data_IF_972512672272
#
_entry.id   IF_972512672272
#
_cell.length_a   1.000
_cell.length_b   1.000
_cell.length_c   1.000
_cell.angle_alpha   90.00
_cell.angle_beta   90.00
_cell.angle_gamma   90.00
#
_symmetry.space_group_name_H-M   'P 1'
#
loop_
_entity.id
_entity.type
_entity.pdbx_description
1 polymer ?
#
# COMPACT_ATOMS: atom_id res chain seq x y z
N UNK A 1 -26.24 -24.33 50.72
CA UNK A 1 -27.34 -23.35 50.54
C UNK A 1 -26.44 -22.56 49.41
N UNK A 2 -26.01 -22.92 48.11
CA UNK A 2 -26.84 -22.94 46.98
C UNK A 2 -27.18 -21.64 46.87
N UNK A 3 -26.60 -21.20 45.77
CA UNK A 3 -27.40 -20.20 44.25
C UNK A 3 -26.66 -20.11 43.12
N UNK A 4 -26.64 -21.06 42.01
CA UNK A 4 -26.15 -20.51 40.87
C UNK A 4 -27.04 -20.13 40.07
N UNK A 5 -26.59 -18.93 39.68
CA UNK A 5 -27.37 -17.74 38.15
C UNK A 5 -26.46 -18.47 37.37
N UNK A 6 -27.37 -18.68 36.18
CA UNK A 6 -27.15 -19.10 34.65
C UNK A 6 -27.27 -18.15 34.08
N UNK A 7 -26.64 -17.55 32.94
CA UNK A 7 -26.62 -17.14 31.76
C UNK A 7 -26.98 -17.56 30.30
N UNK A 8 -28.22 -17.88 30.59
CA UNK A 8 -28.80 -18.30 29.17
C UNK A 8 -29.02 -17.23 28.27
N UNK A 9 -27.81 -17.96 26.85
CA UNK A 9 -27.96 -17.46 25.21
C UNK A 9 -28.44 -17.22 24.35
N UNK A 10 -29.18 -16.05 23.99
CA UNK A 10 -30.52 -16.31 23.27
C UNK A 10 -29.97 -15.99 22.00
N UNK A 11 -30.46 -17.21 21.04
CA UNK A 11 -30.41 -17.76 20.01
C UNK A 11 -31.67 -16.91 18.93
N UNK A 12 -31.25 -16.39 17.91
CA UNK A 12 -32.66 -15.57 17.40
C UNK A 12 -33.22 -16.90 16.39
N UNK A 13 -34.61 -16.86 16.76
CA UNK A 13 -35.31 -18.17 16.05
C UNK A 13 -35.93 -17.05 14.46
N UNK A 14 -35.68 -18.05 13.57
CA UNK A 14 -35.41 -17.66 11.76
C UNK A 14 -37.26 -17.86 12.43
N UNK A 15 -38.25 -17.38 11.81
CA UNK A 15 -40.04 -17.89 11.62
C UNK A 15 -39.50 -17.84 9.27
N UNK A 16 -40.04 -18.88 9.44
CA UNK A 16 -40.90 -19.21 8.56
C UNK A 16 -41.71 -18.87 8.01
N UNK A 17 -42.38 -17.53 7.12
CA UNK A 17 -43.26 -17.44 6.57
C UNK A 17 -43.41 -18.43 5.36
N UNK A 18 -44.76 -18.95 5.02
CA UNK A 18 -45.04 -19.23 3.81
C UNK A 18 -46.04 -18.08 3.24
N UNK A 19 -45.67 -18.06 1.73
CA UNK A 19 -46.10 -17.31 0.72
C UNK A 19 -46.60 -18.15 -0.63
N UNK A 20 -47.95 -17.84 -0.05
CA UNK A 20 -49.12 -18.47 -1.31
C UNK A 20 -48.72 -18.36 -3.21
N UNK A 21 -48.57 -19.12 -3.85
CA UNK A 21 -48.46 -19.05 -5.47
C UNK A 21 -49.33 -18.53 -5.77
N UNK A 22 -49.55 -17.86 -6.83
CA UNK A 22 -50.43 -17.44 -8.52
C UNK A 22 -49.63 -17.46 -9.69
N UNK A 23 -49.87 -17.54 -10.95
CA UNK A 23 -49.00 -17.12 -11.67
C UNK A 23 -49.52 -16.46 -12.68
N UNK A 24 -48.50 -15.43 -13.70
CA UNK A 24 -48.35 -15.33 -14.91
C UNK A 24 -47.91 -14.08 -14.96
N UNK A 25 -47.00 -13.71 -16.36
CA UNK A 25 -47.18 -14.18 -17.39
C UNK A 25 -45.56 -13.85 -17.75
N UNK A 26 -45.35 -14.95 -18.67
CA UNK A 26 -44.13 -15.06 -19.66
C UNK A 26 -43.94 -13.73 -20.63
N UNK A 27 -43.17 -12.90 -20.11
CA UNK A 27 -41.96 -12.01 -21.33
C UNK A 27 -41.15 -12.55 -22.14
N UNK A 28 -41.51 -12.92 -23.32
CA UNK A 28 -40.24 -13.87 -23.99
C UNK A 28 -39.58 -12.44 -24.48
N UNK A 29 -38.22 -12.76 -24.30
CA UNK A 29 -37.52 -11.59 -24.67
C UNK A 29 -36.69 -12.14 -25.75
N UNK A 30 -36.95 -11.92 -27.44
CA UNK A 30 -36.18 -12.43 -28.19
C UNK A 30 -34.77 -11.80 -28.62
N UNK A 31 -34.23 -12.58 -28.85
CA UNK A 31 -32.48 -12.68 -29.09
C UNK A 31 -32.36 -12.84 -30.55
N UNK A 32 -31.85 -11.36 -31.16
CA UNK A 32 -32.08 -11.13 -32.31
C UNK A 32 -29.99 -11.40 -32.72
N UNK A 33 -29.81 -12.45 -33.34
CA UNK A 33 -28.27 -12.56 -33.43
C UNK A 33 -27.86 -11.30 -34.26
N UNK A 34 -26.44 -10.87 -34.30
CA UNK A 34 -25.75 -10.41 -35.62
C UNK A 34 -24.61 -9.20 -34.89
N UNK A 35 -23.22 -9.33 -35.45
CA UNK A 35 -22.45 -9.72 -36.50
C UNK A 35 -20.86 -10.04 -35.78
N UNK A 36 -20.00 -10.73 -36.29
CA UNK A 36 -18.76 -10.72 -35.91
C UNK A 36 -17.93 -10.43 -36.73
N UNK A 37 -16.35 -10.23 -36.49
CA UNK A 37 -16.00 -8.94 -37.22
C UNK A 37 -14.95 -8.61 -38.16
N UNK A 38 -14.83 -7.61 -38.50
CA UNK A 38 -14.34 -7.24 -39.66
C UNK A 38 -12.84 -6.38 -39.18
N UNK A 39 -11.52 -6.71 -39.53
CA UNK A 39 -10.36 -6.84 -39.58
C UNK A 39 -9.73 -5.75 -39.51
N UNK A 40 -9.49 -4.53 -38.32
CA UNK A 40 -8.51 -3.43 -37.94
C UNK A 40 -7.39 -3.91 -38.23
N UNK A 41 -6.91 -3.52 -39.35
CA UNK A 41 -5.35 -2.95 -40.07
C UNK A 41 -4.51 -2.57 -39.54
N UNK A 42 -3.14 -2.80 -38.59
CA UNK A 42 -2.13 -2.11 -38.23
C UNK A 42 -1.77 -1.23 -39.17
N UNK A 43 -1.69 0.20 -38.26
CA UNK A 43 -0.81 1.16 -39.45
C UNK A 43 0.55 1.51 -38.86
N UNK A 44 1.10 1.11 -39.28
CA UNK A 44 2.68 1.33 -39.00
C UNK A 44 3.07 2.62 -39.55
N UNK A 45 3.48 3.36 -38.23
CA UNK A 45 4.26 4.56 -38.74
C UNK A 45 5.79 4.46 -39.05
N UNK A 46 5.97 4.50 -40.66
CA UNK A 46 7.01 4.23 -41.04
C UNK A 46 7.32 5.69 -41.11
N UNK A 47 8.91 5.85 -40.62
CA UNK A 47 9.76 6.94 -40.39
C UNK A 47 9.77 7.53 -42.14
N UNK A 48 9.87 8.83 -42.33
CA UNK A 48 9.40 9.70 -43.36
C UNK A 48 10.90 10.32 -43.66
N UNK A 49 12.21 9.81 -44.44
CA UNK A 49 13.40 10.12 -44.65
C UNK A 49 12.97 11.22 -45.96
N UNK A 50 13.29 12.62 -45.78
CA UNK A 50 13.41 13.06 -47.05
C UNK A 50 15.00 13.72 -47.30
N UNK A 51 15.45 13.23 -48.63
CA UNK A 51 16.84 13.66 -49.30
C UNK A 51 15.93 13.54 -50.99
N UNK A 52 16.30 14.92 -51.01
CA UNK A 52 16.57 14.90 -52.27
C UNK A 52 17.24 16.59 -52.77
N UNK A 53 17.95 17.35 -53.01
CA UNK A 53 18.48 17.56 -53.60
C UNK A 53 18.33 17.78 -55.23
N UNK A 54 18.84 19.50 -55.40
CA UNK A 54 18.76 20.17 -56.21
C UNK A 54 20.10 20.19 -57.72
N UNK A 55 19.79 20.40 -59.04
CA UNK A 55 20.74 20.41 -59.73
C UNK A 55 21.57 21.84 -59.73
N UNK A 56 22.70 21.65 -60.12
CA UNK A 56 23.70 22.84 -60.54
C UNK A 56 24.25 23.93 -61.58
N UNK A 57 24.24 24.78 -61.28
CA UNK A 57 25.21 25.37 -62.16
C UNK A 57 25.94 26.21 -62.13
N UNK A 58 27.29 26.17 -62.22
CA UNK A 58 28.32 27.15 -62.26
C UNK A 58 29.30 27.95 -60.95
N UNK A 59 30.46 28.60 -60.69
CA UNK A 59 31.38 28.98 -60.14
C UNK A 59 31.49 30.62 -59.34
N UNK A 60 32.19 30.85 -58.72
CA UNK A 60 33.16 30.31 -58.26
C UNK A 60 33.80 30.84 -56.91
N UNK A 61 34.48 29.76 -56.14
CA UNK A 61 35.14 29.56 -54.95
C UNK A 61 36.10 30.96 -54.94
N UNK A 62 36.71 30.94 -53.79
CA UNK A 62 36.62 30.54 -52.01
C UNK A 62 36.72 31.84 -51.08
N UNK A 63 35.82 31.82 -49.66
CA UNK A 63 35.98 32.30 -48.47
C UNK A 63 35.89 31.33 -47.44
N UNK A 64 36.77 30.85 -46.51
CA UNK A 64 37.15 29.79 -45.63
C UNK A 64 35.55 30.52 -44.21
N UNK A 65 35.22 29.67 -44.55
CA UNK A 65 33.92 29.64 -43.17
C UNK A 65 34.49 28.72 -42.26
N UNK A 66 34.70 29.31 -40.72
CA UNK A 66 34.61 27.82 -39.55
C UNK A 66 33.75 27.19 -39.79
N UNK A 67 34.10 25.76 -39.58
CA UNK A 67 33.22 24.77 -38.26
C UNK A 67 32.88 24.89 -37.59
N UNK A 68 31.76 25.96 -37.05
CA UNK A 68 31.12 26.06 -36.35
C UNK A 68 30.65 24.51 -35.56
N UNK A 69 31.47 23.85 -34.51
CA UNK A 69 31.12 22.34 -33.89
C UNK A 69 29.69 23.21 -33.31
N UNK A 70 28.11 22.31 -33.67
CA UNK A 70 27.24 22.39 -32.76
C UNK A 70 27.58 21.73 -31.29
N UNK A 71 27.34 22.72 -30.57
CA UNK A 71 27.68 22.29 -29.40
C UNK A 71 26.21 20.93 -28.77
N UNK A 72 26.45 20.25 -28.57
CA UNK A 72 25.44 19.30 -27.87
C UNK A 72 24.35 20.03 -26.74
N UNK A 73 23.48 20.51 -27.32
CA UNK A 73 22.46 21.07 -26.35
C UNK A 73 22.03 20.24 -25.07
N UNK A 74 22.40 20.90 -24.22
CA UNK A 74 22.22 20.11 -22.62
C UNK A 74 20.48 19.95 -22.55
N UNK A 75 19.88 19.40 -22.89
CA UNK A 75 18.85 19.23 -21.96
C UNK A 75 18.22 18.34 -20.96
N UNK A 76 17.32 18.90 -20.41
CA UNK A 76 17.27 18.27 -18.82
C UNK A 76 16.93 16.49 -19.13
N UNK A 77 16.65 15.99 -20.12
CA UNK A 77 16.85 14.52 -20.36
C UNK A 77 17.94 14.04 -20.26
N UNK A 78 18.88 14.43 -21.19
CA UNK A 78 20.46 14.28 -20.85
C UNK A 78 21.05 14.39 -19.66
N UNK A 79 21.01 15.47 -19.05
CA UNK A 79 21.33 15.70 -17.68
C UNK A 79 20.75 14.53 -16.55
N UNK A 80 19.31 14.14 -16.83
CA UNK A 80 18.80 12.86 -15.95
C UNK A 80 19.27 11.55 -16.31
N UNK A 81 19.42 11.11 -17.77
CA UNK A 81 20.21 10.31 -18.08
C UNK A 81 21.58 9.63 -18.10
N UNK A 82 22.44 10.96 -17.77
CA UNK A 82 23.89 11.05 -17.66
C UNK A 82 24.17 10.73 -15.86
N UNK A 83 22.93 11.85 -15.20
CA UNK A 83 22.85 11.26 -13.48
C UNK A 83 23.08 9.62 -13.43
N UNK A 84 21.63 9.05 -14.11
CA UNK A 84 21.16 7.49 -13.71
C UNK A 84 22.93 7.07 -14.13
N UNK A 85 23.70 7.29 -15.17
CA UNK A 85 24.61 6.70 -15.35
C UNK A 85 26.23 6.82 -14.40
N UNK A 86 26.47 8.30 -14.13
CA UNK A 86 27.30 8.27 -13.30
C UNK A 86 26.78 7.75 -11.56
N UNK A 87 25.54 7.75 -11.03
CA UNK A 87 24.82 7.20 -9.67
C UNK A 87 25.49 5.59 -9.86
N UNK A 88 25.19 4.87 -11.01
CA UNK A 88 25.24 3.58 -11.51
C UNK A 88 26.81 3.06 -10.93
N UNK A 89 27.59 3.80 -11.33
CA UNK A 89 29.32 4.40 -11.12
C UNK A 89 29.50 4.44 -9.82
N UNK A 90 29.01 4.88 -9.15
CA UNK A 90 28.94 5.20 -7.56
C UNK A 90 29.18 6.37 -7.49
N UNK A 91 29.69 7.24 -8.76
CA UNK A 91 29.92 8.90 -8.57
C UNK A 91 28.87 9.90 -8.39
N UNK A 92 28.20 9.32 -6.81
CA UNK A 92 26.97 9.81 -6.67
C UNK A 92 26.88 11.62 -6.17
N UNK A 93 27.95 12.49 -6.32
CA UNK A 93 28.26 13.67 -6.18
C UNK A 93 28.13 14.73 -7.43
N UNK A 94 28.40 13.96 -8.27
CA UNK A 94 28.43 14.19 -10.06
C UNK A 94 27.08 13.87 -10.49
N UNK A 95 26.29 12.72 -9.84
CA UNK A 95 25.27 12.40 -10.52
C UNK A 95 23.82 13.49 -9.68
N UNK A 96 24.39 13.37 -8.08
CA UNK A 96 23.56 14.67 -7.98
C UNK A 96 23.82 16.30 -8.97
N UNK A 97 24.84 16.81 -9.29
CA UNK A 97 24.90 17.63 -10.23
C UNK A 97 23.95 17.91 -11.41
N UNK A 98 24.24 16.96 -11.74
CA UNK A 98 23.60 16.36 -12.83
C UNK A 98 22.06 16.33 -12.65
N UNK A 99 21.45 15.63 -11.78
CA UNK A 99 19.68 15.75 -11.30
C UNK A 99 19.96 17.24 -11.01
N UNK A 100 20.63 17.99 -10.47
CA UNK A 100 20.29 19.68 -10.35
C UNK A 100 20.02 20.20 -11.42
N UNK A 101 21.39 20.43 -12.53
CA UNK A 101 21.30 20.81 -13.90
C UNK A 101 20.48 20.51 -14.52
N UNK A 102 19.52 19.22 -14.52
CA UNK A 102 17.94 19.20 -14.77
C UNK A 102 17.00 19.49 -14.63
N UNK A 103 16.51 20.22 -12.97
CA UNK A 103 16.13 20.83 -12.87
C UNK A 103 15.91 22.40 -13.17
N UNK A 104 17.21 22.63 -13.67
CA UNK A 104 17.27 24.12 -14.05
C UNK A 104 17.50 24.40 -15.21
N UNK A 105 17.24 23.19 -16.25
CA UNK A 105 17.32 23.36 -18.17
C UNK A 105 15.40 23.02 -18.25
N UNK A 106 14.43 23.82 -17.66
CA UNK A 106 12.82 23.55 -17.39
C UNK A 106 12.47 22.29 -18.22
N UNK A 107 12.57 21.24 -17.09
CA UNK A 107 12.18 20.14 -17.63
C UNK A 107 10.62 19.89 -17.42
N UNK A 108 10.08 18.97 -18.41
CA UNK A 108 8.81 18.23 -18.15
C UNK A 108 8.45 17.91 -16.85
N UNK A 109 7.18 17.83 -16.63
CA UNK A 109 6.84 17.19 -15.38
C UNK A 109 7.10 15.84 -14.99
N UNK A 110 7.63 14.95 -16.39
CA UNK A 110 7.90 13.75 -15.87
C UNK A 110 10.07 14.05 -15.44
N UNK A 111 10.19 14.41 -16.01
CA UNK A 111 11.88 14.81 -16.28
C UNK A 111 12.20 15.56 -14.75
N UNK A 112 11.15 16.37 -14.67
CA UNK A 112 11.43 17.02 -13.32
C UNK A 112 11.06 16.03 -11.92
N UNK A 113 9.80 15.19 -11.99
CA UNK A 113 9.75 14.26 -11.22
C UNK A 113 10.84 12.83 -10.82
N UNK A 114 11.31 12.27 -12.47
CA UNK A 114 12.87 11.64 -12.38
C UNK A 114 14.13 11.70 -11.89
N UNK A 115 14.23 14.04 -11.56
CA UNK A 115 15.08 14.17 -11.23
C UNK A 115 15.18 14.44 -9.68
N UNK A 116 14.24 15.31 -9.62
CA UNK A 116 13.87 14.62 -7.78
C UNK A 116 14.12 13.53 -6.99
N UNK A 117 13.32 12.64 -8.08
CA UNK A 117 13.59 11.44 -7.48
C UNK A 117 14.70 10.48 -7.58
N UNK A 118 15.40 11.14 -8.45
CA UNK A 118 16.84 10.31 -8.20
C UNK A 118 17.75 10.55 -7.35
N UNK A 119 17.51 12.59 -7.34
CA UNK A 119 18.21 13.47 -6.14
C UNK A 119 17.98 12.97 -4.59
N UNK A 120 16.97 12.27 -4.79
CA UNK A 120 16.41 11.71 -3.13
C UNK A 120 17.35 10.62 -3.10
N UNK A 121 16.97 9.92 -4.22
CA UNK A 121 17.59 8.22 -3.93
C UNK A 121 19.30 8.70 -3.70
N UNK A 122 20.29 9.75 -4.13
CA UNK A 122 21.52 10.12 -4.24
C UNK A 122 21.65 10.68 -2.66
N UNK A 123 20.48 11.15 -1.62
CA UNK A 123 20.73 11.87 -0.66
C UNK A 123 20.45 10.57 0.63
N UNK A 124 19.92 9.50 0.23
CA UNK A 124 19.67 8.78 0.58
C UNK A 124 21.05 7.70 1.05
N UNK A 125 21.67 7.53 -0.30
CA UNK A 125 22.74 6.57 -0.26
C UNK A 125 23.68 7.81 0.57
N UNK A 126 23.64 8.87 0.65
CA UNK A 126 25.05 9.60 1.34
C UNK A 126 24.15 9.65 3.18
N UNK A 127 23.08 9.23 3.58
CA UNK A 127 22.72 9.35 4.52
C UNK A 127 22.13 10.40 4.70
N UNK A 128 22.25 11.49 4.13
CA UNK A 128 21.23 12.70 3.98
C UNK A 128 19.86 13.03 4.01
N UNK A 129 19.09 11.92 4.96
CA UNK A 129 17.78 11.81 5.44
C UNK A 129 16.52 12.53 4.89
N UNK A 130 17.59 14.29 5.41
CA UNK A 130 16.43 15.54 5.48
C UNK A 130 16.45 16.20 4.23
N UNK A 131 17.34 15.85 3.31
CA UNK A 131 17.38 16.45 2.11
C UNK A 131 17.13 15.12 0.99
N UNK A 132 16.79 14.09 0.83
CA UNK A 132 16.19 13.06 0.75
C UNK A 132 14.64 13.44 0.94
N UNK A 133 14.20 13.52 2.03
CA UNK A 133 12.90 13.82 2.24
C UNK A 133 12.07 15.24 1.51
N UNK A 134 13.34 16.14 1.64
CA UNK A 134 12.64 17.20 0.91
C UNK A 134 12.55 17.34 -0.76
N UNK A 135 13.07 16.43 -1.25
CA UNK A 135 13.20 15.84 -2.52
C UNK A 135 12.16 15.09 -2.92
N UNK A 136 11.71 14.46 -1.99
CA UNK A 136 10.25 13.54 -1.97
C UNK A 136 9.07 14.36 -1.85
N UNK A 137 8.98 14.95 -0.86
CA UNK A 137 8.39 15.79 -0.58
C UNK A 137 7.60 16.36 -1.87
N UNK A 138 8.41 17.31 -2.54
CA UNK A 138 8.23 17.77 -4.13
C UNK A 138 8.12 16.92 -4.87
N UNK A 139 8.34 16.18 -4.96
CA UNK A 139 7.97 14.78 -6.06
C UNK A 139 6.34 14.27 -6.05
N UNK A 140 6.37 14.04 -4.73
CA UNK A 140 5.00 13.51 -3.94
C UNK A 140 3.88 14.59 -4.46
N UNK A 141 4.33 15.87 -4.06
CA UNK A 141 3.31 16.98 -4.52
C UNK A 141 2.53 16.97 -5.50
N UNK A 142 4.28 18.12 -6.28
CA UNK A 142 3.80 18.84 -7.33
C UNK A 142 4.01 17.83 -8.58
N UNK A 143 4.52 16.48 -8.57
CA UNK A 143 4.61 16.05 -9.78
C UNK A 143 3.91 14.57 -9.49
N UNK A 144 2.89 14.35 -8.58
CA UNK A 144 2.21 13.04 -8.37
C UNK A 144 2.90 11.88 -8.21
N UNK A 145 4.24 11.92 -7.76
CA UNK A 145 4.72 10.19 -7.63
C UNK A 145 3.92 9.26 -6.75
N UNK A 146 4.34 8.13 -7.36
CA UNK A 146 3.34 7.40 -5.82
C UNK A 146 4.11 6.97 -4.77
N UNK A 147 4.26 6.62 -3.70
CA UNK A 147 4.20 6.66 -1.94
C UNK A 147 4.95 4.97 -2.76
N UNK A 148 3.92 4.08 -3.29
CA UNK A 148 4.48 2.71 -3.52
C UNK A 148 5.91 3.11 -4.22
N UNK A 149 6.75 3.80 -4.97
CA UNK A 149 7.41 3.81 -5.42
C UNK A 149 8.94 3.99 -4.44
N UNK A 150 8.44 4.85 -3.51
CA UNK A 150 9.49 5.42 -2.24
C UNK A 150 9.65 4.01 -1.48
N UNK A 151 8.44 3.11 -1.16
CA UNK A 151 8.19 1.91 -0.64
C UNK A 151 8.79 0.91 -0.69
N UNK A 152 9.32 0.67 -2.38
CA UNK A 152 9.85 -0.19 -3.30
C UNK A 152 11.51 0.16 -3.87
N UNK A 153 11.90 1.06 -3.59
CA UNK A 153 13.26 1.30 -3.78
C UNK A 153 14.06 0.57 -3.58
N UNK A 154 15.09 0.14 -3.55
CA UNK A 154 16.05 -0.73 -2.90
C UNK A 154 17.12 1.02 -2.34
N UNK A 155 17.29 1.97 -3.19
CA UNK A 155 18.27 3.09 -2.71
C UNK A 155 17.97 3.78 -1.59
N UNK A 156 16.13 3.71 -1.80
CA UNK A 156 15.47 4.41 -0.61
C UNK A 156 15.53 3.49 0.59
N UNK A 157 16.28 1.89 0.88
CA UNK A 157 16.22 1.51 2.32
C UNK A 157 16.90 2.46 3.47
N UNK A 158 17.85 2.82 3.21
CA UNK A 158 18.70 3.57 4.12
C UNK A 158 17.85 5.01 4.94
N UNK A 159 17.22 5.69 4.13
CA UNK A 159 15.89 6.68 4.04
C UNK A 159 15.03 5.94 5.08
N UNK A 160 14.35 4.56 4.46
CA UNK A 160 13.47 4.11 5.28
C UNK A 160 13.44 3.70 6.19
N UNK A 161 14.44 3.60 7.19
CA UNK A 161 14.94 3.62 8.58
C UNK A 161 15.02 4.74 9.52
N UNK A 162 15.11 6.30 9.10
CA UNK A 162 15.32 7.17 9.26
C UNK A 162 14.03 7.95 9.44
N UNK A 163 14.10 8.48 10.76
CA UNK A 163 12.80 9.39 11.32
C UNK A 163 12.09 10.21 10.48
N UNK A 164 13.08 10.91 9.57
CA UNK A 164 12.30 11.61 8.38
C UNK A 164 11.70 10.77 7.39
N UNK A 165 12.00 9.52 7.25
CA UNK A 165 10.79 8.75 6.63
C UNK A 165 9.44 8.63 7.07
N UNK A 166 9.75 8.48 8.33
CA UNK A 166 8.39 8.34 9.49
C UNK A 166 7.04 9.53 9.22
N UNK A 167 8.14 10.65 9.38
CA UNK A 167 7.79 12.06 9.74
C UNK A 167 6.91 12.23 7.84
N UNK A 168 7.76 11.68 6.85
CA UNK A 168 7.44 12.00 5.46
C UNK A 168 5.70 11.03 5.61
N UNK A 169 6.08 9.78 6.01
CA UNK A 169 4.71 8.65 5.73
C UNK A 169 3.64 8.80 6.12
N UNK A 170 3.54 9.93 7.75
CA UNK A 170 2.70 10.83 8.30
C UNK A 170 1.77 11.82 7.83
N UNK A 171 2.71 12.57 7.12
CA UNK A 171 2.42 13.40 6.26
C UNK A 171 1.83 13.23 4.89
N UNK A 172 1.84 11.70 4.51
CA UNK A 172 1.71 11.06 2.87
C UNK A 172 0.25 10.43 4.35
N UNK A 173 -0.01 10.04 4.64
CA UNK A 173 -1.24 9.84 5.39
C UNK A 173 -2.01 10.64 6.18
N UNK A 174 -1.81 11.79 6.21
CA UNK A 174 -2.56 12.69 6.87
C UNK A 174 -3.45 13.34 5.38
N UNK A 175 -2.66 12.94 4.59
CA UNK A 175 -2.33 13.89 3.36
C UNK A 175 -2.65 15.71 3.52
N UNK A 176 -2.53 16.49 2.33
CA UNK A 176 -2.96 17.72 2.14
C UNK A 176 -2.23 18.23 0.93
N UNK A 177 -2.18 19.61 1.16
CA UNK A 177 -1.03 19.96 0.41
C UNK A 177 0.19 20.00 0.02
N UNK A 178 0.61 19.65 1.03
CA UNK A 178 2.46 19.79 1.44
C UNK A 178 2.85 18.13 0.49
N UNK A 179 2.08 17.00 0.85
CA UNK A 179 2.72 15.88 0.24
C UNK A 179 1.67 15.43 -1.40
N UNK A 180 0.85 15.87 -0.84
CA UNK A 180 -0.24 15.53 -2.22
C UNK A 180 -0.96 14.03 -1.40
N UNK A 181 -1.86 13.72 -2.13
CA UNK A 181 -3.45 13.31 -1.49
C UNK A 181 -3.40 11.88 -2.69
N UNK A 182 -2.42 10.90 -3.30
CA UNK A 182 -1.80 10.25 -4.00
C UNK A 182 -2.07 8.79 -2.87
N UNK A 183 -0.97 8.60 -2.09
CA UNK A 183 -1.18 7.87 -1.39
C UNK A 183 -2.44 7.55 0.16
N UNK A 184 -2.58 8.62 0.44
CA UNK A 184 -4.54 8.83 1.54
C UNK A 184 -5.20 8.15 0.66
N UNK A 185 -5.26 8.47 -0.86
CA UNK A 185 -6.22 7.74 -1.71
C UNK A 185 -6.02 6.55 -2.21
N UNK A 186 -5.51 5.94 -2.28
CA UNK A 186 -4.86 4.70 -2.49
C UNK A 186 -5.03 3.84 -1.24
N UNK A 187 -4.54 3.94 -0.10
CA UNK A 187 -5.17 3.38 1.19
C UNK A 187 -6.70 3.47 1.19
N UNK A 188 -6.91 4.56 1.15
CA UNK A 188 -8.61 5.11 0.90
C UNK A 188 -9.73 4.18 0.15
N UNK A 189 -8.83 3.43 -1.43
CA UNK A 189 -9.13 2.57 -1.65
C UNK A 189 -9.54 0.88 -1.75
N UNK A 190 -8.44 1.15 -0.94
CA UNK A 190 -7.76 -0.60 -0.32
C UNK A 190 -9.07 -0.68 1.01
N UNK A 191 -9.20 0.68 1.56
CA UNK A 191 -10.15 0.15 2.42
C UNK A 191 -11.30 -0.24 2.34
N UNK A 192 -11.79 0.51 1.21
CA UNK A 192 -13.02 0.74 0.52
C UNK A 192 -13.56 -0.93 -0.09
N UNK A 193 -12.89 -1.44 -0.85
CA UNK A 193 -12.40 -2.94 -0.89
C UNK A 193 -12.94 -4.16 0.18
N UNK A 194 -12.30 -3.68 1.51
CA UNK A 194 -12.80 -4.08 3.16
C UNK A 194 -13.58 -3.79 3.68
N UNK A 195 -14.69 -2.67 3.53
CA UNK A 195 -15.64 -1.73 4.30
C UNK A 195 -16.19 -1.39 3.01
N UNK A 196 -17.27 -2.68 2.45
CA UNK A 196 -17.55 -1.61 1.08
C UNK A 196 -19.19 -0.71 1.43
N UNK A 197 -19.23 0.01 0.95
CA UNK A 197 -20.41 0.77 0.54
C UNK A 197 -19.95 2.21 2.05
N UNK A 198 -18.62 2.44 2.65
CA UNK A 198 -18.67 3.28 3.39
C UNK A 198 -18.44 4.44 3.08
N UNK A 199 -18.26 4.99 2.05
CA UNK A 199 -18.84 6.33 1.31
C UNK A 199 -20.32 6.29 1.08
N UNK A 200 -20.97 5.63 0.75
CA UNK A 200 -22.85 5.71 1.00
C UNK A 200 -23.44 5.64 1.81
N UNK A 201 -22.86 4.94 3.11
CA UNK A 201 -23.33 5.45 4.64
C UNK A 201 -23.00 6.52 5.16
N UNK A 202 -21.98 7.15 5.17
CA UNK A 202 -21.52 8.91 5.52
C UNK A 202 -22.01 9.61 4.69
N UNK A 203 -22.46 9.24 3.24
CA UNK A 203 -23.30 10.33 2.76
C UNK A 203 -24.87 10.31 3.13
N UNK A 204 -25.15 8.89 3.25
CA UNK A 204 -26.24 9.07 4.17
C UNK A 204 -26.90 9.72 5.36
N UNK A 205 -25.46 9.35 6.32
CA UNK A 205 -25.39 10.11 7.73
C UNK A 205 -25.46 11.87 7.38
N UNK A 206 -25.05 12.49 6.62
CA UNK A 206 -24.73 13.58 6.36
C UNK A 206 -25.97 14.45 5.83
N UNK A 207 -26.58 13.66 4.86
CA UNK A 207 -28.19 13.88 4.36
C UNK A 207 -29.10 14.10 5.25
N UNK A 208 -29.21 12.66 5.58
CA UNK A 208 -30.45 12.46 7.00
C UNK A 208 -30.29 13.48 8.26
N UNK A 209 -28.73 13.76 8.33
CA UNK A 209 -28.75 14.90 9.77
C UNK A 209 -29.00 16.16 9.51
N UNK A 210 -28.93 16.71 7.94
CA UNK A 210 -29.38 17.53 7.44
C UNK A 210 -30.56 18.25 7.10
N UNK A 211 -31.33 17.08 6.30
CA UNK A 211 -32.43 16.80 6.27
C UNK A 211 -33.43 16.86 8.07
N UNK A 212 -33.10 15.91 9.14
CA UNK A 212 -33.77 16.35 9.97
C UNK A 212 -33.26 17.85 10.81
N UNK A 213 -32.24 18.89 10.33
CA UNK A 213 -31.27 19.92 10.81
C UNK A 213 -33.20 20.65 10.32
N UNK A 214 -32.82 20.89 8.96
CA UNK A 214 -34.03 21.75 8.44
C UNK A 214 -35.73 21.43 9.30
N UNK A 215 -35.59 19.98 9.41
CA UNK A 215 -37.10 19.93 10.21
C UNK A 215 -37.29 20.38 11.36
N UNK A 216 -35.95 20.30 12.22
CA UNK A 216 -36.16 21.04 13.35
C UNK A 216 -36.13 22.70 13.35
N UNK A 217 -35.15 23.17 12.69
CA UNK A 217 -35.48 24.79 12.47
C UNK A 217 -36.94 24.93 12.16
N UNK A 218 -38.06 24.21 11.34
CA UNK A 218 -39.15 24.87 11.24
C UNK A 218 -40.05 24.13 12.60
N UNK A 219 -39.59 23.07 13.13
CA UNK A 219 -40.09 22.51 14.08
C UNK A 219 -40.25 23.39 15.42
N UNK A 220 -39.23 23.98 15.74
CA UNK A 220 -38.59 24.85 17.00
C UNK A 220 -39.66 25.62 17.24
N UNK A 221 -39.96 26.76 16.53
CA UNK A 221 -40.73 28.16 16.40
C UNK A 221 -42.07 27.05 16.32
N UNK A 222 -42.29 26.33 15.88
CA UNK A 222 -43.87 25.59 16.40
C UNK A 222 -44.15 25.45 17.67
N UNK A 223 -43.06 24.75 17.90
CA UNK A 223 -42.87 24.31 19.37
C UNK A 223 -43.12 25.54 20.78
N UNK A 224 -42.78 26.11 20.32
CA UNK A 224 -42.79 27.67 20.80
C UNK A 224 -43.88 28.25 21.07
N UNK A 225 -44.96 27.98 20.10
CA UNK A 225 -46.18 28.84 19.85
C UNK A 225 -47.15 27.80 20.45
N UNK A 226 -47.27 26.00 20.37
CA UNK A 226 -47.51 25.14 20.97
C UNK A 226 -47.70 25.60 22.51
N UNK A 227 -45.98 25.55 23.22
CA UNK A 227 -45.82 25.80 24.35
C UNK A 227 -46.90 27.50 25.13
N UNK A 228 -46.52 28.22 24.50
CA UNK A 228 -47.66 29.59 24.20
C UNK A 228 -48.91 29.59 24.44
N UNK A 229 -49.31 28.52 24.02
CA UNK A 229 -50.91 28.38 23.66
C UNK A 229 -51.47 29.05 23.04
N UNK A 230 -52.80 29.12 22.96
CA UNK A 230 -53.83 30.49 22.10
C UNK A 230 -54.68 29.58 21.18
N UNK A 231 -55.88 30.60 20.58
CA UNK A 231 -56.52 29.87 19.62
C UNK A 231 -55.89 29.58 17.95
N UNK A 232 -55.80 28.31 17.62
CA UNK A 232 -54.91 27.75 16.81
C UNK A 232 -53.72 27.77 17.12
N UNK A 233 -53.24 27.27 18.51
CA UNK A 233 -51.78 27.02 18.27
C UNK A 233 -51.88 25.08 18.12
N UNK A 234 -50.20 24.89 17.55
CA UNK A 234 -50.10 23.42 17.48
C UNK A 234 -50.27 22.72 18.47
N UNK A 235 -50.77 20.88 18.41
CA UNK A 235 -51.03 20.33 19.10
C UNK A 235 -49.55 20.19 19.97
N UNK A 236 -49.62 20.15 21.10
CA UNK A 236 -48.03 20.59 21.87
C UNK A 236 -47.36 18.71 22.27
N UNK A 237 -47.99 17.64 22.38
CA UNK A 237 -47.38 16.53 21.91
C UNK A 237 -46.50 15.99 20.87
N UNK A 238 -47.54 16.07 19.80
CA UNK A 238 -47.03 15.56 18.13
C UNK A 238 -46.00 16.65 17.93
N UNK A 239 -46.08 18.24 18.26
CA UNK A 239 -44.93 18.74 17.83
C UNK A 239 -43.55 18.44 18.71
N UNK A 240 -43.75 18.20 19.47
CA UNK A 240 -42.63 17.75 21.36
C UNK A 240 -42.15 16.45 20.78
N UNK A 241 -43.18 15.51 19.76
CA UNK A 241 -42.67 14.01 20.10
C UNK A 241 -41.56 14.76 18.61
N UNK A 242 -42.18 15.29 17.59
CA UNK A 242 -41.69 15.39 16.16
C UNK A 242 -40.18 16.28 16.13
N UNK A 243 -40.10 16.88 17.37
CA UNK A 243 -38.82 17.95 17.53
C UNK A 243 -37.89 16.65 18.53
N UNK A 244 -38.25 16.08 18.96
CA UNK A 244 -37.55 14.97 20.07
C UNK A 244 -37.42 13.83 19.12
N UNK A 245 -37.97 13.13 17.79
CA UNK A 245 -37.48 12.51 17.07
C UNK A 245 -36.27 13.37 16.26
N UNK A 246 -36.42 14.47 15.58
CA UNK A 246 -35.72 15.21 14.57
C UNK A 246 -33.86 15.26 15.31
N UNK A 247 -34.02 15.89 16.88
CA UNK A 247 -32.93 16.11 17.53
C UNK A 247 -32.44 14.76 17.72
N UNK A 248 -33.17 13.44 18.41
CA UNK A 248 -32.72 12.11 18.90
C UNK A 248 -32.12 11.49 17.31
N UNK A 249 -32.61 11.73 15.99
CA UNK A 249 -32.08 11.58 14.98
C UNK A 249 -30.60 12.20 14.48
N UNK A 250 -30.52 13.08 15.07
CA UNK A 250 -29.35 14.23 14.46
C UNK A 250 -27.97 13.66 15.68
N UNK A 251 -28.58 13.59 16.78
CA UNK A 251 -27.72 12.85 17.80
C UNK A 251 -27.23 11.41 17.30
N UNK A 252 -27.86 10.65 16.87
CA UNK A 252 -27.60 9.22 16.53
C UNK A 252 -26.75 9.55 15.27
N UNK A 253 -26.94 10.18 14.01
CA UNK A 253 -26.10 10.23 12.82
C UNK A 253 -24.99 10.70 13.24
N UNK A 254 -24.49 11.59 14.19
CA UNK A 254 -23.68 12.38 14.58
C UNK A 254 -22.63 11.43 14.85
N UNK A 255 -23.53 10.57 16.03
CA UNK A 255 -22.50 9.82 16.56
C UNK A 255 -21.80 8.77 15.60
N UNK A 256 -22.55 8.50 14.98
CA UNK A 256 -22.45 6.90 13.96
C UNK A 256 -21.53 7.26 12.43
N UNK A 257 -21.30 8.64 12.54
CA UNK A 257 -20.33 9.32 11.25
C UNK A 257 -18.90 9.63 11.96
N UNK A 258 -18.68 10.14 13.18
CA UNK A 258 -17.76 10.17 14.17
C UNK A 258 -17.25 8.85 14.06
N UNK A 259 -18.29 7.83 14.71
CA UNK A 259 -17.92 6.46 14.78
C UNK A 259 -17.41 5.49 13.44
N UNK A 260 -17.74 6.23 12.41
CA UNK A 260 -17.45 5.65 10.72
C UNK A 260 -15.88 6.53 10.59
N UNK A 261 -15.92 7.70 11.28
CA UNK A 261 -14.50 8.31 10.75
C UNK A 261 -13.29 7.70 11.73
N UNK A 262 -13.36 7.57 12.99
CA UNK A 262 -12.68 6.86 13.41
C UNK A 262 -12.07 5.42 13.46
N UNK A 263 -13.68 4.37 12.73
CA UNK A 263 -13.05 3.21 12.66
C UNK A 263 -12.43 2.77 11.22
N UNK A 264 -12.61 4.22 10.14
CA UNK A 264 -11.38 4.00 8.78
C UNK A 264 -10.26 4.41 8.97
N UNK A 265 -10.12 5.71 10.42
CA UNK A 265 -8.72 5.79 10.45
C UNK A 265 -7.57 5.10 10.62
N UNK A 266 -8.15 3.80 11.95
CA UNK A 266 -7.75 2.55 12.24
C UNK A 266 -7.61 2.12 11.31
N UNK A 267 -8.73 1.40 10.16
CA UNK A 267 -8.14 0.60 9.01
C UNK A 267 -7.12 1.40 8.37
N UNK A 268 -7.00 2.28 7.82
CA UNK A 268 -5.92 3.00 7.28
C UNK A 268 -4.46 2.96 7.54
N UNK A 269 -4.15 3.30 9.01
CA UNK A 269 -3.37 3.17 9.97
C UNK A 269 -3.02 1.73 9.53
N UNK A 270 -3.80 0.94 9.70
CA UNK A 270 -3.62 -0.81 9.86
C UNK A 270 -2.88 -0.99 8.44
N UNK A 271 -3.48 -0.59 7.54
CA UNK A 271 -3.54 -0.63 5.77
C UNK A 271 -2.32 -0.45 6.22
N UNK A 272 -1.64 0.55 5.88
CA UNK A 272 -0.39 1.14 5.97
C UNK A 272 0.54 0.95 6.02
N UNK A 273 0.56 -0.04 8.10
CA UNK A 273 1.25 -0.71 8.49
C UNK A 273 1.96 -2.37 8.04
N UNK A 274 0.40 -2.59 7.52
CA UNK A 274 0.24 -4.19 6.86
C UNK A 274 1.37 -3.92 5.13
N UNK A 275 1.16 -2.50 4.27
CA UNK A 275 1.44 -2.31 3.10
C UNK A 275 3.32 -2.09 3.38
N UNK A 276 3.53 -1.39 4.15
CA UNK A 276 4.67 -1.66 4.90
C UNK A 276 6.12 -2.60 5.45
N UNK A 277 4.65 -3.68 6.00
CA UNK A 277 5.46 -5.04 6.11
C UNK A 277 5.52 -5.95 5.19
N UNK A 278 4.67 -5.98 4.15
CA UNK A 278 4.71 -6.39 2.93
C UNK A 278 5.87 -6.50 1.86
N UNK A 279 6.67 -5.24 2.28
CA UNK A 279 7.71 -4.72 1.40
C UNK A 279 8.94 -4.95 1.96
N UNK A 280 9.06 -5.59 3.63
CA UNK A 280 10.43 -5.45 3.86
C UNK A 280 11.01 -6.98 3.49
N UNK A 281 12.09 -6.55 3.08
CA UNK A 281 12.95 -7.63 2.58
C UNK A 281 13.78 -8.98 3.30
N UNK A 282 14.10 -9.79 2.89
CA UNK A 282 13.91 -11.22 3.69
C UNK A 282 14.82 -11.84 2.18
N UNK A 283 15.66 -12.30 2.83
CA UNK A 283 16.92 -13.11 2.22
C UNK A 283 16.65 -14.48 2.41
N UNK A 284 16.10 -15.20 1.38
CA UNK A 284 15.62 -16.50 1.21
C UNK A 284 17.60 -17.73 1.45
N UNK A 285 17.46 -18.92 1.78
CA UNK A 285 18.58 -20.37 1.65
C UNK A 285 19.42 -19.59 0.58
N UNK A 286 18.80 -19.08 -0.88
CA UNK A 286 19.45 -19.44 -2.02
C UNK A 286 20.59 -18.04 -2.54
N UNK A 287 20.59 -17.35 -1.30
CA UNK A 287 21.22 -15.61 -1.16
C UNK A 287 20.26 -14.98 -2.02
N UNK A 288 19.53 -15.13 -2.67
CA UNK A 288 18.55 -14.56 -3.49
C UNK A 288 17.30 -13.47 -1.97
N UNK A 289 17.46 -12.17 -2.25
CA UNK A 289 16.57 -10.96 -1.46
C UNK A 289 15.07 -10.94 -2.51
N UNK A 290 14.45 -11.28 -1.36
CA UNK A 290 12.54 -11.01 -1.71
C UNK A 290 11.87 -10.12 -1.00
N UNK A 291 11.09 -9.59 -1.39
CA UNK A 291 10.41 -8.99 -0.50
C UNK A 291 9.23 -9.83 0.12
N UNK A 292 8.56 -9.70 1.41
CA UNK A 292 7.73 -10.85 2.11
C UNK A 292 6.04 -10.44 0.87
N UNK A 293 5.94 -9.39 0.18
CA UNK A 293 4.40 -9.64 -0.91
C UNK A 293 5.09 -10.86 -1.71
N UNK A 294 6.03 -10.76 -2.04
CA UNK A 294 6.42 -11.92 -3.36
C UNK A 294 5.99 -13.42 -2.57
N UNK A 295 6.20 -13.61 -1.33
CA UNK A 295 5.63 -14.55 -0.53
C UNK A 295 4.43 -15.20 -0.46
N UNK A 296 3.50 -14.37 -0.62
CA UNK A 296 1.85 -14.51 -0.82
C UNK A 296 1.22 -15.80 -2.02
N UNK A 297 0.44 -16.46 -1.53
CA UNK A 297 -0.02 -17.22 -2.01
C UNK A 297 1.12 -18.70 -1.55
N UNK A 298 2.57 -18.70 -1.57
CA UNK A 298 3.10 -19.71 -1.36
C UNK A 298 3.55 -20.15 0.41
N UNK A 299 3.76 -19.70 0.95
CA UNK A 299 4.06 -19.47 2.61
C UNK A 299 3.17 -18.08 3.41
N UNK A 300 3.01 -19.16 5.07
CA UNK A 300 2.96 -18.17 5.58
C UNK A 300 4.14 -17.82 7.01
N UNK A 301 4.30 -16.67 6.48
CA UNK A 301 5.63 -16.11 7.27
C UNK A 301 5.26 -15.93 8.60
N UNK A 302 5.93 -16.93 9.63
CA UNK A 302 5.83 -16.91 11.52
C UNK A 302 7.46 -15.99 11.59
N UNK A 303 7.11 -14.84 12.11
CA UNK A 303 8.30 -13.65 12.34
C UNK A 303 8.08 -14.27 14.04
N UNK A 304 9.98 -14.16 14.25
CA UNK A 304 9.94 -14.52 15.56
C UNK A 304 10.95 -12.98 15.84
N UNK A 305 10.50 -12.14 17.23
CA UNK A 305 11.21 -11.06 17.05
C UNK A 305 11.55 -11.20 18.60
N UNK A 306 12.84 -10.89 19.30
CA UNK A 306 13.04 -10.64 20.63
C UNK A 306 14.56 -10.75 20.97
N UNK A 307 14.65 -11.06 21.70
CA UNK A 307 16.50 -11.02 22.29
C UNK A 307 16.80 -12.64 21.86
N UNK A 308 18.53 -12.75 21.59
CA UNK A 308 18.89 -13.79 20.62
C UNK A 308 18.57 -14.81 20.88
N UNK A 309 18.27 -14.88 22.35
CA UNK A 309 18.39 -16.50 23.51
C UNK A 309 17.03 -16.92 23.32
N UNK A 310 15.91 -16.00 23.20
CA UNK A 310 14.72 -16.33 22.84
C UNK A 310 14.22 -16.97 21.63
N UNK A 311 14.74 -16.24 21.02
CA UNK A 311 14.20 -16.62 19.02
C UNK A 311 15.32 -17.72 18.99
N UNK A 312 16.80 -18.13 19.55
CA UNK A 312 17.42 -19.09 19.08
C UNK A 312 16.92 -20.41 19.92
N UNK A 313 16.07 -20.14 21.17
CA UNK A 313 15.15 -21.07 21.93
C UNK A 313 14.15 -21.70 20.71
N UNK A 314 13.16 -20.48 20.40
CA UNK A 314 12.39 -20.82 19.62
C UNK A 314 12.33 -21.36 18.40
N UNK A 315 13.31 -21.26 17.92
CA UNK A 315 13.95 -21.85 16.06
C UNK A 315 14.23 -23.65 16.71
N UNK A 316 14.66 -23.83 17.86
CA UNK A 316 15.38 -25.22 17.91
C UNK A 316 14.19 -25.88 18.62
N UNK A 317 12.99 -25.46 19.55
CA UNK A 317 11.77 -26.31 19.23
C UNK A 317 10.81 -26.34 17.92
N UNK A 318 11.16 -25.21 17.61
CA UNK A 318 10.47 -25.02 15.93
C UNK A 318 10.92 -26.65 14.61
N UNK A 319 11.78 -26.99 15.40
CA UNK A 319 12.47 -28.28 14.20
C UNK A 319 11.90 -29.21 14.64
N UNK A 320 11.55 -29.44 15.88
CA UNK A 320 10.81 -30.71 16.21
C UNK A 320 9.50 -31.14 15.47
N UNK A 321 8.84 -29.63 14.99
CA UNK A 321 7.25 -30.27 13.93
C UNK A 321 7.62 -29.26 12.86
N UNK A 322 9.08 -29.71 11.99
CA UNK A 322 9.11 -28.81 11.14
C UNK A 322 8.40 -29.90 9.63
N UNK A 323 8.23 -31.13 9.78
CA UNK A 323 7.83 -31.41 8.85
C UNK A 323 6.12 -31.31 8.77
N UNK A 324 5.46 -30.73 9.96
CA UNK A 324 4.18 -30.59 9.98
C UNK A 324 3.86 -28.97 10.24
N UNK A 325 4.35 -28.47 10.19
CA UNK A 325 4.86 -26.78 10.12
C UNK A 325 5.18 -26.64 8.40
N UNK A 326 6.37 -27.42 7.64
CA UNK A 326 6.11 -27.32 6.58
C UNK A 326 5.14 -27.59 5.17
N UNK A 327 3.67 -28.70 5.67
CA UNK A 327 2.79 -29.26 5.33
C UNK A 327 1.78 -28.02 5.26
N UNK A 328 2.13 -27.06 6.33
CA UNK A 328 1.17 -25.99 6.68
C UNK A 328 1.86 -24.56 6.03
N UNK A 329 2.72 -24.87 4.86
CA UNK A 329 3.68 -23.44 4.64
C UNK A 329 4.10 -22.27 5.48
N UNK A 330 4.74 -23.10 7.00
CA UNK A 330 5.01 -22.23 7.68
C UNK A 330 6.81 -21.64 7.02
N UNK A 331 6.70 -20.48 7.16
CA UNK A 331 8.50 -19.74 6.92
C UNK A 331 9.08 -19.43 8.31
N UNK A 332 9.84 -19.80 8.64
CA UNK A 332 10.09 -19.11 10.17
C UNK A 332 11.48 -17.59 9.83
N UNK A 333 10.98 -16.70 9.97
CA UNK A 333 11.88 -15.61 9.79
C UNK A 333 12.14 -14.68 11.57
N UNK A 334 13.36 -15.18 11.77
CA UNK A 334 14.37 -14.68 13.17
C UNK A 334 14.23 -13.29 12.81
N UNK A 335 14.00 -12.39 14.12
CA UNK A 335 14.50 -10.90 13.94
C UNK A 335 14.92 -10.74 15.67
N UNK A 336 16.21 -10.98 15.87
CA UNK A 336 17.32 -10.55 16.68
C UNK A 336 17.19 -9.50 17.16
N UNK A 337 16.61 -8.26 18.00
CA UNK A 337 16.92 -6.87 18.47
C UNK A 337 18.38 -6.40 19.01
N UNK A 338 18.71 -4.90 18.18
CA UNK A 338 20.00 -5.14 18.37
C UNK A 338 21.16 -5.60 17.72
N UNK A 339 21.00 -6.16 16.30
CA UNK A 339 21.70 -6.89 16.15
C UNK A 339 22.72 -6.25 15.24
N UNK A 340 22.43 -5.29 14.62
CA UNK A 340 23.04 -4.46 13.51
C UNK A 340 23.85 -3.20 14.01
N UNK A 341 24.02 -3.32 15.96
CA UNK A 341 25.18 -2.25 16.29
C UNK A 341 26.26 -3.05 16.73
N UNK A 342 26.60 -4.97 16.41
CA UNK A 342 27.75 -5.27 16.38
C UNK A 342 28.13 -5.45 14.72
N UNK A 343 27.66 -5.43 13.90
CA UNK A 343 28.46 -5.93 12.52
C UNK A 343 28.80 -4.42 11.84
N UNK A 344 28.86 -2.90 12.13
CA UNK A 344 29.14 -1.97 11.78
C UNK A 344 30.40 -2.12 11.31
N UNK A 345 30.90 -2.91 11.83
CA UNK A 345 32.69 -2.96 11.41
C UNK A 345 32.94 -2.98 9.93
N UNK A 346 32.07 -2.74 8.77
CA UNK A 346 32.76 -2.15 7.32
C UNK A 346 31.85 -2.39 6.48
N UNK A 347 31.53 -0.54 6.09
CA UNK A 347 30.87 -0.32 5.09
C UNK A 347 31.30 -1.51 3.50
N UNK A 348 30.65 -2.75 3.18
CA UNK A 348 30.97 -3.82 2.06
C UNK A 348 30.58 -2.57 1.01
N UNK A 349 31.71 -2.35 0.34
CA UNK A 349 31.18 -1.28 -0.82
C UNK A 349 30.81 -2.58 -2.67
N UNK A 350 29.93 -1.50 -3.04
CA UNK A 350 29.53 -1.94 -4.04
C UNK A 350 29.40 -3.45 -5.04
N UNK A 351 28.67 -3.97 -5.49
CA UNK A 351 28.46 -4.96 -6.33
C UNK A 351 27.41 -5.97 -6.51
N UNK A 352 26.19 -5.13 -6.06
CA UNK A 352 24.63 -6.05 -6.11
C UNK A 352 24.57 -5.35 -7.82
N UNK A 353 24.97 -5.94 -8.82
CA UNK A 353 24.60 -6.16 -10.62
C UNK A 353 23.31 -5.79 -10.79
N UNK A 354 22.33 -4.53 -10.45
CA UNK A 354 20.63 -4.24 -10.39
C UNK A 354 20.45 -4.71 -11.77
N UNK A 355 20.06 -5.78 -12.17
CA UNK A 355 19.28 -6.02 -13.23
C UNK A 355 18.40 -4.72 -13.32
N UNK A 356 18.53 -4.04 -14.93
CA UNK A 356 17.88 -2.68 -14.78
C UNK A 356 16.14 -3.53 -14.84
N UNK A 357 15.56 -2.25 -13.55
CA UNK A 357 14.31 -2.55 -13.65
C UNK A 357 13.53 -2.12 -15.40
N UNK A 358 13.48 -2.77 -16.04
CA UNK A 358 12.57 -2.74 -16.89
C UNK A 358 11.65 -1.78 -17.18
N UNK A 359 11.24 -0.68 -17.36
CA UNK A 359 10.30 0.29 -18.00
C UNK A 359 9.14 -0.35 -17.91
N UNK A 360 8.06 -0.52 -17.26
CA UNK A 360 6.67 -1.58 -17.83
C UNK A 360 6.19 -1.23 -19.18
N UNK A 361 6.72 -2.26 -20.22
CA UNK A 361 5.95 -2.01 -21.06
C UNK A 361 4.85 -2.65 -21.18
N UNK A 362 3.84 -1.32 -21.77
CA UNK A 362 2.31 -1.83 -21.68
C UNK A 362 2.07 -2.80 -23.13
N UNK A 363 2.06 -4.04 -22.46
CA UNK A 363 1.69 -5.40 -23.72
C UNK A 363 1.80 -6.33 -23.41
N UNK A 364 0.53 -7.12 -22.90
CA UNK A 364 1.12 -8.93 -22.72
C UNK A 364 0.72 -9.02 -21.65
N UNK A 365 -1.12 -9.00 -21.06
CA UNK A 365 -1.60 -9.88 -19.70
C UNK A 365 -1.38 -11.05 -19.42
N UNK A 366 -1.20 -12.08 -20.77
CA UNK A 366 -0.51 -13.26 -20.80
C UNK A 366 0.45 -14.09 -20.15
N UNK A 367 1.58 -13.18 -21.02
CA UNK A 367 2.89 -13.31 -20.89
C UNK A 367 3.52 -13.42 -18.87
N UNK A 368 2.87 -12.29 -18.81
CA UNK A 368 2.78 -11.88 -17.32
C UNK A 368 2.88 -13.04 -16.09
N UNK A 369 1.86 -13.26 -16.73
CA UNK A 369 0.88 -14.49 -16.33
C UNK A 369 1.65 -15.90 -15.95
N UNK A 370 2.52 -16.43 -17.33
CA UNK A 370 3.42 -17.77 -17.50
C UNK A 370 4.88 -17.31 -16.56
N UNK A 371 5.27 -16.19 -17.08
CA UNK A 371 6.61 -15.53 -16.28
C UNK A 371 6.10 -15.46 -14.45
N UNK A 372 5.08 -15.13 -14.00
CA UNK A 372 4.73 -14.86 -12.84
C UNK A 372 4.56 -16.54 -11.68
N UNK A 373 3.91 -17.22 -13.20
CA UNK A 373 3.58 -18.54 -12.28
C UNK A 373 4.92 -19.22 -12.13
N UNK A 374 5.81 -19.83 -13.41
CA UNK A 374 7.22 -19.75 -13.24
C UNK A 374 8.53 -19.57 -12.45
N UNK A 375 8.09 -17.59 -12.08
CA UNK A 375 8.62 -17.38 -10.81
C UNK A 375 7.97 -17.90 -9.84
N UNK A 376 6.77 -17.90 -9.69
CA UNK A 376 6.25 -18.60 -8.18
C UNK A 376 6.69 -20.63 -8.14
N UNK A 377 6.85 -20.84 -9.11
CA UNK A 377 7.31 -22.42 -8.90
C UNK A 377 8.95 -22.38 -8.41
N UNK A 378 9.84 -21.20 -9.10
CA UNK A 378 10.94 -21.25 -8.98
C UNK A 378 11.58 -20.47 -7.22
N UNK A 379 10.67 -19.49 -7.07
CA UNK A 379 10.65 -19.44 -5.23
C UNK A 379 10.64 -20.39 -4.45
N UNK A 380 9.03 -21.42 -4.69
CA UNK A 380 8.46 -22.30 -4.22
C UNK A 380 9.56 -23.34 -3.98
N UNK A 381 10.26 -23.89 -4.65
CA UNK A 381 11.72 -24.60 -5.04
C UNK A 381 12.92 -24.13 -4.17
N UNK A 382 13.19 -22.45 -4.23
CA UNK A 382 14.34 -22.06 -3.25
C UNK A 382 13.63 -21.95 -1.61
N UNK A 383 12.80 -22.00 -1.93
CA UNK A 383 11.84 -21.69 0.17
C UNK A 383 12.32 -22.93 0.55
N UNK A 384 13.09 -22.69 1.81
CA UNK A 384 13.69 -23.24 2.99
C UNK A 384 12.80 -23.15 4.27
N UNK A 385 12.71 -23.77 5.19
CA UNK A 385 12.21 -23.65 6.55
C UNK A 385 12.03 -22.32 7.21
N UNK A 386 13.33 -21.72 7.14
CA UNK A 386 13.83 -20.63 7.48
C UNK A 386 14.35 -19.75 6.01
N UNK A 387 14.15 -17.94 6.40
CA UNK A 387 14.56 -16.74 5.80
C UNK A 387 15.14 -16.26 6.56
N UNK A 388 16.47 -14.97 6.62
CA UNK A 388 17.04 -14.43 6.56
C UNK A 388 16.36 -13.21 6.44
N UNK A 389 16.58 -12.11 7.65
CA UNK A 389 16.53 -10.60 7.60
C UNK A 389 17.50 -9.70 6.87
N UNK A 390 17.41 -8.91 5.91
CA UNK A 390 18.34 -7.91 4.90
C UNK A 390 18.49 -6.57 5.92
N UNK A 391 17.29 -6.27 6.25
CA UNK A 391 18.04 -4.94 6.90
C UNK A 391 17.29 -5.14 8.20
N UNK A 392 18.39 -5.24 9.64
CA UNK A 392 17.46 -5.49 10.80
C UNK A 392 16.43 -3.84 11.46
N UNK A 393 17.79 -2.96 11.31
CA UNK A 393 16.87 -1.47 11.63
C UNK A 393 15.79 -1.48 11.02
N UNK A 394 15.42 -1.84 9.47
CA UNK A 394 13.34 -1.40 9.32
C UNK A 394 12.74 -2.67 9.95
N UNK A 395 13.61 -3.75 10.13
CA UNK A 395 12.45 -4.84 10.33
C UNK A 395 12.38 -4.95 12.43
N UNK A 396 13.20 -3.84 12.98
CA UNK A 396 13.12 -3.65 14.55
C UNK A 396 12.11 -2.55 14.48
N UNK A 397 12.76 -1.22 13.84
CA UNK A 397 11.37 -0.20 13.69
C UNK A 397 9.93 -0.44 13.45
N UNK A 398 9.43 -1.34 12.67
CA UNK A 398 8.42 -2.15 11.71
C UNK A 398 7.78 -2.82 13.31
N UNK A 399 8.24 -3.60 14.08
CA UNK A 399 8.37 -4.25 14.92
C UNK A 399 7.94 -3.50 16.20
N UNK A 400 8.83 -2.58 16.17
CA UNK A 400 7.89 -1.35 17.11
C UNK A 400 6.94 -0.56 17.23
N UNK A 401 6.91 -0.39 16.29
CA UNK A 401 5.60 0.44 15.98
C UNK A 401 4.57 -0.39 15.74
N UNK A 402 4.35 -1.59 15.39
CA UNK A 402 3.69 -2.80 15.57
C UNK A 402 3.33 -2.93 17.25
N UNK A 403 4.71 -3.01 18.24
CA UNK A 403 4.13 -3.11 19.28
C UNK A 403 3.26 -1.95 19.81
N UNK A 404 3.82 -0.95 19.73
CA UNK A 404 3.20 0.23 20.44
C UNK A 404 1.96 0.57 19.86
N UNK A 405 1.08 0.00 18.71
CA UNK A 405 0.03 0.18 18.20
C UNK A 405 -1.10 -0.91 19.24
N UNK A 406 -0.18 -1.89 19.60
CA UNK A 406 -1.11 -3.11 20.12
C UNK A 406 -1.21 -2.89 22.03
N UNK A 407 -0.13 -1.42 21.93
CA UNK A 407 0.13 -1.47 23.75
C UNK A 407 1.06 -2.34 24.66
N UNK A 408 2.11 -2.98 23.49
CA UNK A 408 2.88 -4.01 24.10
C UNK A 408 4.07 -3.00 24.28
N UNK A 409 4.93 -3.18 25.34
CA UNK A 409 5.99 -2.48 25.67
C UNK A 409 7.24 -2.72 24.79
N UNK A 410 7.54 -1.46 23.69
CA UNK A 410 8.43 -2.15 22.60
C UNK A 410 10.31 -2.95 23.28
N UNK A 411 10.68 -3.38 22.51
CA UNK A 411 11.63 -4.29 22.94
C UNK A 411 11.43 -5.54 23.47
N UNK A 412 9.98 -6.04 24.09
CA UNK A 412 9.17 -7.20 24.36
C UNK A 412 9.72 -8.27 23.15
N UNK A 413 9.53 -9.44 23.94
CA UNK A 413 9.76 -10.40 22.95
C UNK A 413 8.01 -10.70 22.27
N UNK A 414 8.24 -11.34 20.61
CA UNK A 414 6.81 -11.01 20.07
C UNK A 414 6.87 -11.66 18.86
N UNK A 415 5.50 -12.63 18.48
CA UNK A 415 6.07 -13.41 17.68
C UNK A 415 4.53 -12.85 16.89
N UNK A 416 4.83 -13.06 15.27
CA UNK A 416 3.62 -12.39 14.70
C UNK A 416 3.29 -13.43 13.38
N UNK A 417 2.27 -13.95 13.48
CA UNK A 417 2.15 -14.94 12.08
C UNK A 417 1.04 -14.37 11.05
N UNK A 418 1.60 -14.49 9.46
CA UNK A 418 0.99 -14.15 8.57
C UNK A 418 0.63 -15.09 8.09
N UNK A 419 -0.35 -15.21 7.04
CA UNK A 419 -1.95 -15.97 6.14
C UNK A 419 -0.70 -15.76 4.47
N UNK A 420 -1.55 -16.89 4.14
CA UNK A 420 -1.02 -16.73 2.84
C UNK A 420 -1.42 -15.31 1.65
N UNK A 421 -2.37 -14.93 2.02
CA UNK A 421 -2.67 -13.26 1.44
C UNK A 421 -1.64 -12.28 1.81
N UNK A 422 -0.63 -12.77 3.06
CA UNK A 422 -0.15 -11.12 3.50
C UNK A 422 -0.89 -10.77 4.64
N UNK A 423 -1.79 -11.06 4.92
CA UNK A 423 -2.65 -10.31 6.25
C UNK A 423 -1.99 -10.75 7.82
N UNK A 424 -1.52 -10.00 8.60
CA UNK A 424 -1.49 -9.98 10.44
C UNK A 424 -2.69 -11.50 10.35
N UNK A 425 -2.73 -12.71 10.68
CA UNK A 425 -3.58 -13.68 11.19
C UNK A 425 -3.44 -13.43 13.11
N UNK A 426 -2.26 -13.36 13.40
CA UNK A 426 -2.20 -13.53 14.87
C UNK A 426 -0.85 -12.95 15.29
N UNK A 427 -0.65 -12.34 16.68
CA UNK A 427 0.70 -11.58 17.00
C UNK A 427 0.54 -11.83 18.46
N UNK A 428 1.30 -11.67 19.17
CA UNK A 428 1.45 -12.16 20.79
C UNK A 428 2.80 -11.67 21.51
N UNK A 429 2.77 -11.49 22.57
CA UNK A 429 3.96 -11.16 23.05
C UNK A 429 4.93 -12.72 23.85
N UNK A 430 5.83 -12.83 23.49
CA UNK A 430 6.77 -13.97 23.70
C UNK A 430 6.92 -14.68 22.76
N UNK A 431 7.41 -15.79 22.77
CA UNK A 431 7.48 -17.13 21.64
C UNK A 431 6.37 -17.59 21.41
N UNK A 432 5.93 -18.05 20.29
CA UNK A 432 4.80 -19.04 20.00
C UNK A 432 4.96 -20.11 20.65
N UNK A 433 3.79 -20.68 20.77
CA UNK A 433 3.61 -22.18 21.27
C UNK A 433 3.26 -23.10 20.22
N UNK A 434 4.24 -23.95 19.45
CA UNK A 434 4.45 -24.81 18.53
C UNK A 434 2.76 -25.81 18.07
N UNK A 435 2.44 -26.11 19.17
CA UNK A 435 1.04 -26.64 18.94
C UNK A 435 0.15 -26.19 18.91
N UNK A 436 0.03 -24.96 19.20
CA UNK A 436 -1.25 -24.04 18.75
C UNK A 436 -0.93 -23.50 17.44
N UNK A 437 0.14 -23.33 16.95
CA UNK A 437 0.50 -23.16 15.82
C UNK A 437 -0.32 -23.91 14.68
N UNK A 438 -0.37 -25.61 15.27
CA UNK A 438 -0.44 -26.79 13.96
C UNK A 438 -2.04 -27.01 14.31
N UNK A 439 -2.44 -26.74 15.43
CA UNK A 439 -3.92 -26.82 15.68
C UNK A 439 -4.72 -25.31 14.70
N UNK A 440 -3.97 -23.93 14.97
CA UNK A 440 -4.80 -23.43 14.31
C UNK A 440 -4.49 -23.28 12.24
N UNK A 441 -3.12 -23.40 12.13
CA UNK A 441 -3.08 -23.52 10.69
C UNK A 441 -3.77 -24.60 9.62
N UNK A 442 -4.33 -24.53 8.79
CA UNK A 442 -4.58 -25.28 7.89
C UNK A 442 -3.66 -25.62 7.31
N UNK A 443 -3.15 -26.90 6.84
CA UNK A 443 -2.56 -27.79 5.61
C UNK A 443 -2.73 -26.87 4.43
N UNK A 444 -1.73 -27.04 3.65
CA UNK A 444 -1.79 -25.91 2.33
C UNK A 444 -2.87 -26.92 1.28
N UNK A 445 -2.92 -27.94 1.14
CA UNK A 445 -3.69 -28.26 0.83
C UNK A 445 -4.97 -28.76 0.89
N UNK A 446 -5.49 -28.36 2.33
CA UNK A 446 -6.63 -28.04 3.08
C UNK A 446 -7.10 -26.62 2.27
N UNK A 447 -8.77 -27.43 2.10
CA UNK A 447 -9.90 -26.10 0.76
C UNK A 447 -9.79 -24.84 1.83
N UNK A 448 -9.68 -24.77 3.44
CA UNK A 448 -9.24 -23.45 3.88
C UNK A 448 -8.03 -22.60 3.73
N UNK A 449 -6.91 -23.32 3.20
CA UNK A 449 -5.96 -22.62 2.41
C UNK A 449 -5.86 -22.21 1.50
N UNK A 450 -7.14 -22.55 0.50
CA UNK A 450 -7.13 -22.05 -1.09
C UNK A 450 -8.23 -20.41 -0.37
N UNK A 451 -8.78 -20.94 0.42
CA UNK A 451 -9.68 -18.99 0.91
C UNK A 451 -8.94 -18.33 1.64
N UNK A 452 -7.51 -18.56 1.37
CA UNK A 452 -6.18 -17.64 2.32
C UNK A 452 -5.18 -17.11 1.12
N UNK A 453 -5.51 -17.27 -0.16
CA UNK A 453 -5.35 -16.99 -1.14
C UNK A 453 -5.88 -15.81 -1.77
#
# INVERSE_FOLDING_TARGET
MAAATAAAALRPRITLLSGVGGPLPSTTLQILPSASPLPFRRRVRSVLVLNASSSPSSPPSPEKEAVTEEVPVLTAESCVNLGLELFSKGRVRDALEQFENALELNPTPNEAQAALYNKACCHAYREESKKAAECLRTALRDYNLKFGTILNDPDLAPFRASPEFKELQEEALRGGEDVGSGFRRDLKLISEVQAPFRGVRRFFYVALTAAAGISTFFTIPRLIIAVQGGDGAPDLLETAGNAAINIGGIVVLVALYFWENKREEKQITQISRNETLSRLPVRLSTNRIIELVQLRDITRPVILAGSKESVTRAMQRAERYRTELLKRGVLLIPVIFGASQKDQAKPRGFGTRRAAASVPSVGGDFERRTESIAAKSRLKAELRFKADIVSPEQWESWIRDQQESEGVTPGEDVYIILRLDGRVRRSGIGMPNWNDILQELPRLEDLMSKLER
#
